data_IF_609965981498
#
_entry.id   IF_609965981498
#
_cell.length_a   1.000
_cell.length_b   1.000
_cell.length_c   1.000
_cell.angle_alpha   90.00
_cell.angle_beta   90.00
_cell.angle_gamma   90.00
#
_symmetry.space_group_name_H-M   'P 1'
#
loop_
_entity.id
_entity.type
_entity.pdbx_description
1 polymer ?
#
# COMPACT_ATOMS: atom_id res chain seq x y z
N UNK A 1 -4.85 2.44 -9.42
CA UNK A 1 -5.51 1.31 -10.66
C UNK A 1 -4.75 -0.22 -10.39
N UNK A 2 -5.61 -0.86 -10.79
CA UNK A 2 -4.87 -2.50 -10.88
C UNK A 2 -3.58 -2.78 -11.61
N UNK A 3 -2.72 -3.42 -11.04
CA UNK A 3 -1.36 -3.85 -11.79
C UNK A 3 -1.46 -4.81 -12.29
N UNK A 4 -2.34 -5.24 -13.41
CA UNK A 4 -2.17 -6.95 -13.79
C UNK A 4 -2.00 -6.27 -15.19
N UNK A 5 -1.44 -7.38 -16.56
CA UNK A 5 -0.53 -7.58 -16.97
C UNK A 5 -0.46 -6.66 -18.13
N UNK A 6 0.06 -5.31 -18.64
CA UNK A 6 0.05 -4.46 -19.40
C UNK A 6 0.79 -4.97 -20.97
N UNK A 7 1.15 -6.41 -20.69
CA UNK A 7 2.23 -7.30 -22.03
C UNK A 7 1.79 -7.74 -23.09
N UNK A 8 0.31 -8.05 -22.37
CA UNK A 8 -0.69 -8.17 -23.56
C UNK A 8 -1.96 -7.29 -24.63
N UNK A 9 -1.39 -5.77 -24.16
CA UNK A 9 -2.69 -5.03 -24.49
C UNK A 9 -1.79 -4.10 -25.95
N UNK A 10 -0.15 -3.96 -25.72
CA UNK A 10 0.47 -3.70 -26.44
C UNK A 10 0.22 -4.09 -28.13
N UNK A 11 -0.36 -5.61 -28.42
CA UNK A 11 -0.47 -6.20 -29.70
C UNK A 11 -1.77 -6.09 -30.08
N UNK A 12 -2.30 -5.47 -29.39
CA UNK A 12 -4.04 -4.47 -29.91
C UNK A 12 -4.72 -6.19 -30.00
N UNK A 13 -4.46 -7.53 -29.32
CA UNK A 13 -5.46 -8.69 -29.44
C UNK A 13 -6.35 -8.85 -28.27
N UNK A 14 -7.13 -8.89 -28.13
CA UNK A 14 -8.08 -9.52 -26.77
C UNK A 14 -8.43 -8.80 -25.63
N UNK A 15 -9.76 -8.10 -25.40
CA UNK A 15 -10.22 -7.68 -24.36
C UNK A 15 -10.41 -8.66 -23.44
N UNK A 16 -9.61 -9.76 -23.04
CA UNK A 16 -9.21 -10.98 -22.02
C UNK A 16 -8.98 -10.56 -20.84
N UNK A 17 -8.43 -9.24 -20.46
CA UNK A 17 -7.92 -9.01 -19.27
C UNK A 17 -8.56 -7.48 -18.51
N UNK A 18 -9.78 -7.69 -18.60
CA UNK A 18 -10.36 -6.10 -18.40
C UNK A 18 -9.98 -5.51 -16.73
N UNK A 19 -8.87 -5.78 -16.33
CA UNK A 19 -7.88 -5.25 -15.07
C UNK A 19 -6.86 -4.29 -15.52
N UNK A 20 -5.89 -4.87 -16.64
CA UNK A 20 -5.29 -4.28 -17.20
C UNK A 20 -5.38 -2.79 -18.07
N UNK A 21 -7.03 -2.95 -18.74
CA UNK A 21 -7.19 -2.01 -19.45
C UNK A 21 -8.17 -1.15 -18.97
N UNK A 22 -8.03 -0.13 -17.39
CA UNK A 22 -8.65 -0.14 -16.91
C UNK A 22 -7.33 1.90 -16.89
N UNK A 23 -6.36 1.52 -17.17
CA UNK A 23 -5.20 2.70 -17.41
C UNK A 23 -5.80 3.69 -18.81
N UNK A 24 -5.84 2.75 -19.81
CA UNK A 24 -6.71 3.66 -21.04
C UNK A 24 -7.96 4.00 -20.44
N UNK A 25 -8.47 3.65 -19.73
CA UNK A 25 -9.72 4.54 -19.58
C UNK A 25 -9.85 5.33 -18.89
N UNK A 26 -8.74 5.75 -17.86
CA UNK A 26 -8.60 6.40 -17.22
C UNK A 26 -7.45 7.75 -17.85
N UNK A 27 -6.84 7.04 -19.41
CA UNK A 27 -6.06 7.92 -20.14
C UNK A 27 -7.10 8.76 -20.83
N UNK A 28 -8.18 8.23 -21.47
CA UNK A 28 -9.67 8.89 -22.24
C UNK A 28 -10.19 9.89 -21.38
N UNK A 29 -10.21 9.27 -20.02
CA UNK A 29 -10.91 10.34 -19.17
C UNK A 29 -10.57 11.52 -18.97
N UNK A 30 -8.91 11.66 -18.92
CA UNK A 30 -7.75 12.53 -18.71
C UNK A 30 -7.95 13.42 -20.03
N UNK A 31 -7.87 12.38 -21.60
CA UNK A 31 -7.88 13.03 -22.50
C UNK A 31 -9.05 14.17 -22.66
N UNK A 32 -10.62 13.76 -22.70
CA UNK A 32 -11.61 14.46 -22.55
C UNK A 32 -11.96 15.59 -21.18
N UNK A 33 -11.76 15.45 -20.08
CA UNK A 33 -12.10 16.26 -19.18
C UNK A 33 -10.51 16.94 -18.98
N UNK A 34 -9.64 17.10 -19.51
CA UNK A 34 -8.07 17.89 -19.59
C UNK A 34 -8.00 18.42 -18.20
N UNK A 35 -8.14 17.99 -16.78
CA UNK A 35 -7.72 18.01 -15.99
C UNK A 35 -6.28 18.52 -15.50
N UNK A 36 -6.47 20.27 -14.52
CA UNK A 36 -5.12 20.97 -14.86
C UNK A 36 -4.17 19.55 -14.27
N UNK A 37 -4.44 19.28 -13.22
CA UNK A 37 -2.96 17.71 -12.79
C UNK A 37 -4.14 16.75 -12.39
N UNK A 38 -2.94 15.67 -12.50
CA UNK A 38 -3.47 14.36 -11.67
C UNK A 38 -2.32 13.27 -11.17
N UNK A 39 -3.40 12.87 -10.11
CA UNK A 39 -2.24 11.99 -9.28
C UNK A 39 -2.50 9.93 -9.94
N UNK A 40 -1.46 9.55 -10.16
CA UNK A 40 -2.26 7.96 -9.93
C UNK A 40 -0.95 7.31 -9.34
N UNK A 41 -1.36 6.15 -8.74
CA UNK A 41 -0.92 5.68 -8.06
C UNK A 41 -0.57 3.94 -8.17
N UNK A 42 0.42 3.32 -7.94
CA UNK A 42 0.33 1.65 -7.97
C UNK A 42 1.48 1.00 -6.90
N UNK A 43 1.82 -0.06 -7.44
CA UNK A 43 2.62 -0.97 -6.60
C UNK A 43 4.15 -0.58 -7.10
N UNK A 44 4.92 -0.84 -6.09
CA UNK A 44 6.64 -0.34 -6.40
C UNK A 44 7.05 -0.87 -7.63
N UNK A 45 6.70 -2.43 -7.66
CA UNK A 45 6.92 -3.34 -8.54
C UNK A 45 6.45 -2.67 -10.56
N UNK A 46 5.81 -1.96 -10.57
CA UNK A 46 5.38 -1.73 -11.96
C UNK A 46 6.58 -0.71 -12.46
N UNK A 47 7.33 -0.27 -12.13
CA UNK A 47 8.91 0.47 -12.38
C UNK A 47 9.26 -0.87 -12.91
N UNK A 48 9.91 -2.07 -12.71
CA UNK A 48 10.35 -2.61 -12.91
C UNK A 48 9.78 -3.86 -13.60
N UNK A 49 8.50 -3.76 -13.93
CA UNK A 49 7.67 -4.49 -14.58
C UNK A 49 7.51 -4.79 -16.34
N UNK A 50 8.10 -5.75 -17.02
CA UNK A 50 8.80 -5.69 -18.04
C UNK A 50 9.66 -5.32 -18.68
N UNK A 51 10.95 -5.33 -17.82
CA UNK A 51 11.69 -4.82 -17.90
C UNK A 51 11.91 -2.94 -17.69
N UNK A 52 10.42 -2.48 -17.33
CA UNK A 52 10.42 -0.77 -16.98
C UNK A 52 9.38 -0.73 -18.48
N UNK A 53 9.81 -1.26 -19.09
CA UNK A 53 8.64 -0.87 -20.46
C UNK A 53 7.01 -0.29 -20.27
N UNK A 54 6.35 -1.50 -19.35
CA UNK A 54 5.27 -0.95 -18.69
C UNK A 54 4.99 0.37 -18.04
N UNK A 55 5.90 1.19 -17.75
CA UNK A 55 5.83 2.26 -17.05
C UNK A 55 6.23 3.16 -18.21
N UNK A 56 6.91 3.00 -19.06
CA UNK A 56 7.63 3.59 -19.91
C UNK A 56 6.08 4.08 -20.77
N UNK A 57 5.31 2.87 -21.41
CA UNK A 57 3.84 3.12 -22.04
C UNK A 57 3.20 3.81 -21.31
N UNK A 58 2.81 3.56 -20.09
CA UNK A 58 1.89 4.97 -19.36
C UNK A 58 2.40 6.15 -19.06
N UNK A 59 3.52 6.43 -19.02
CA UNK A 59 4.02 7.91 -18.98
C UNK A 59 4.10 8.42 -20.27
N UNK A 60 4.38 7.59 -21.50
CA UNK A 60 4.57 7.91 -22.93
C UNK A 60 3.12 8.35 -23.37
N UNK A 61 2.05 7.85 -22.53
CA UNK A 61 0.45 7.56 -23.30
C UNK A 61 0.16 8.68 -22.65
N UNK A 62 0.45 9.53 -21.44
CA UNK A 62 -0.09 10.17 -20.23
C UNK A 62 0.63 11.77 -21.03
N UNK A 63 2.20 11.31 -21.81
CA UNK A 63 2.52 12.52 -22.26
C UNK A 63 2.14 13.42 -23.33
N UNK A 64 1.94 12.11 -24.23
CA UNK A 64 0.86 12.11 -25.73
C UNK A 64 -0.49 12.82 -25.82
N UNK A 65 -1.03 12.59 -24.67
CA UNK A 65 -2.54 13.47 -24.48
C UNK A 65 -2.16 15.03 -23.86
N UNK A 66 -1.31 15.66 -23.98
CA UNK A 66 -0.35 17.05 -23.77
C UNK A 66 -0.01 17.41 -22.15
N UNK A 67 0.30 16.45 -21.38
CA UNK A 67 0.47 16.78 -20.25
C UNK A 67 1.91 16.13 -19.67
N UNK A 68 2.71 17.44 -18.63
CA UNK A 68 4.22 17.14 -17.77
C UNK A 68 3.74 15.98 -16.81
N UNK A 69 4.47 14.76 -16.85
CA UNK A 69 4.42 13.53 -16.47
C UNK A 69 5.90 13.25 -15.26
N UNK A 70 5.69 13.38 -14.71
CA UNK A 70 6.78 12.87 -13.46
C UNK A 70 6.21 11.48 -12.41
N UNK A 71 7.20 11.10 -11.85
CA UNK A 71 6.49 9.99 -11.25
C UNK A 71 8.42 9.18 -10.45
N UNK A 72 8.14 8.80 -9.05
CA UNK A 72 8.44 8.82 -7.99
C UNK A 72 8.07 7.38 -6.82
N UNK A 73 9.35 6.72 -6.43
CA UNK A 73 8.90 5.45 -5.47
C UNK A 73 8.76 6.59 -3.90
N UNK A 74 8.07 6.23 -3.78
CA UNK A 74 7.68 6.93 -2.26
C UNK A 74 7.53 5.56 -1.14
N UNK A 75 7.76 5.98 0.23
CA UNK A 75 7.72 4.77 0.99
C UNK A 75 6.96 5.54 2.41
N UNK A 76 6.30 4.88 2.64
CA UNK A 76 5.26 5.56 4.12
C UNK A 76 6.13 5.43 5.01
N UNK A 77 7.00 4.64 5.85
CA UNK A 77 8.44 5.12 6.52
C UNK A 77 8.98 6.23 6.34
N UNK A 78 9.08 6.89 5.31
CA UNK A 78 10.01 8.32 5.19
C UNK A 78 8.55 9.14 5.24
N UNK A 79 7.40 9.24 5.61
CA UNK A 79 6.00 10.40 5.59
C UNK A 79 5.50 10.19 6.76
N UNK A 80 6.17 10.06 8.19
CA UNK A 80 5.65 9.92 9.33
C UNK A 80 5.23 8.47 9.72
N UNK A 81 4.55 7.41 8.85
CA UNK A 81 4.00 6.18 9.29
C UNK A 81 4.73 5.17 9.54
N UNK A 82 4.45 3.91 10.39
CA UNK A 82 5.17 2.96 11.15
C UNK A 82 5.14 1.35 9.93
N UNK A 83 5.06 2.04 8.63
CA UNK A 83 4.52 1.13 7.49
C UNK A 83 5.54 1.09 6.69
N UNK A 84 6.11 -0.37 6.54
CA UNK A 84 7.31 0.00 5.06
C UNK A 84 6.16 -0.62 3.93
N UNK A 85 6.03 0.79 3.14
CA UNK A 85 4.46 0.14 2.17
C UNK A 85 5.49 1.51 1.00
N UNK A 86 5.70 0.88 -0.34
CA UNK A 86 6.71 1.26 -1.02
C UNK A 86 5.74 1.82 -2.30
N UNK A 87 5.27 2.80 -3.21
CA UNK A 87 4.22 2.62 -3.91
C UNK A 87 4.89 3.72 -4.85
N UNK A 88 4.48 3.48 -6.34
CA UNK A 88 4.92 4.69 -7.28
C UNK A 88 3.66 5.84 -7.55
N UNK A 89 4.10 6.91 -7.21
CA UNK A 89 2.79 7.88 -7.94
C UNK A 89 3.67 8.55 -8.51
N UNK A 90 2.58 8.86 -9.82
CA UNK A 90 2.67 9.23 -11.39
C UNK A 90 1.82 10.77 -10.95
N UNK A 91 2.75 11.61 -11.20
CA UNK A 91 2.23 13.24 -11.12
C UNK A 91 1.90 13.99 -12.45
N UNK A 92 0.70 14.05 -12.97
CA UNK A 92 1.00 14.91 -14.17
C UNK A 92 0.44 16.31 -14.39
N UNK A 93 0.57 17.18 -14.61
CA UNK A 93 0.14 18.69 -14.89
C UNK A 93 -0.12 19.65 -16.59
N UNK A 94 -0.70 19.55 -16.76
CA UNK A 94 -0.99 20.01 -18.07
C UNK A 94 -0.31 21.15 -18.87
N UNK A 95 -0.03 21.90 -17.79
CA UNK A 95 0.48 23.57 -17.68
C UNK A 95 2.03 23.07 -17.37
N UNK A 96 3.20 23.77 -17.59
CA UNK A 96 4.28 23.47 -17.13
C UNK A 96 4.45 23.68 -16.04
N UNK A 97 5.00 23.68 -14.61
CA UNK A 97 4.83 23.78 -13.14
C UNK A 97 6.27 22.98 -13.02
N UNK A 98 7.10 23.83 -12.18
CA UNK A 98 8.40 23.46 -11.36
C UNK A 98 7.55 22.33 -9.98
N UNK A 99 7.74 21.05 -10.55
CA UNK A 99 6.70 20.49 -9.00
C UNK A 99 8.12 19.04 -8.71
N UNK A 100 8.31 19.16 -7.75
CA UNK A 100 8.99 18.19 -6.80
C UNK A 100 8.39 17.18 -5.58
N UNK A 101 8.76 15.88 -5.93
CA UNK A 101 7.78 15.32 -4.57
C UNK A 101 8.53 15.57 -3.52
N UNK A 102 7.19 15.61 -1.83
CA UNK A 102 7.69 16.06 -1.11
C UNK A 102 9.06 15.40 -0.18
N UNK A 103 10.35 15.65 0.40
CA UNK A 103 11.15 15.24 1.39
C UNK A 103 10.80 14.38 2.02
N UNK A 104 11.21 13.48 2.65
CA UNK A 104 11.02 12.67 3.72
C UNK A 104 11.12 13.45 4.85
N UNK A 105 9.87 13.42 5.55
CA UNK A 105 10.12 13.71 6.70
C UNK A 105 9.80 12.47 7.64
N UNK A 106 11.35 12.66 8.99
CA UNK A 106 11.27 11.52 9.66
C UNK A 106 11.44 12.24 11.21
N UNK A 107 10.83 11.71 12.49
CA UNK A 107 10.56 10.42 12.23
C UNK A 107 9.40 9.77 12.39
N UNK A 108 9.05 8.56 12.19
CA UNK A 108 7.61 8.28 11.53
C UNK A 108 7.32 7.96 13.26
N UNK A 109 6.05 8.00 13.31
CA UNK A 109 5.36 7.95 14.82
C UNK A 109 5.76 6.40 15.22
N UNK A 110 5.56 6.16 16.67
CA UNK A 110 6.09 4.58 16.70
C UNK A 110 4.29 4.09 16.94
N UNK A 111 4.64 2.66 16.59
CA UNK A 111 3.51 2.00 17.13
C UNK A 111 2.67 1.78 18.57
N UNK A 112 3.33 2.14 19.51
CA UNK A 112 2.14 2.75 20.43
C UNK A 112 1.61 3.50 20.68
N UNK A 113 1.71 4.97 19.42
CA UNK A 113 0.88 5.78 19.28
C UNK A 113 -0.68 4.94 18.39
N UNK A 114 -0.18 4.51 17.45
CA UNK A 114 -1.36 3.44 16.61
C UNK A 114 -1.61 2.34 17.03
N UNK A 115 -1.11 1.55 18.21
CA UNK A 115 -1.44 0.44 18.71
C UNK A 115 -2.86 0.69 19.73
N UNK A 116 -4.25 -0.10 19.62
CA UNK A 116 -5.20 0.15 20.56
C UNK A 116 -4.32 -0.53 22.16
N UNK A 117 -4.59 0.06 23.16
CA UNK A 117 -4.24 -0.48 24.65
C UNK A 117 -5.17 -1.66 25.23
N UNK A 118 -7.10 -1.45 24.77
CA UNK A 118 -7.79 -2.48 25.08
C UNK A 118 -8.22 -2.83 23.72
N UNK A 119 -8.55 -4.12 23.19
CA UNK A 119 -8.54 -4.75 22.32
C UNK A 119 -9.59 -6.37 22.46
N UNK A 120 -10.30 -6.55 22.05
CA UNK A 120 -11.43 -7.73 21.98
C UNK A 120 -10.53 -8.95 22.06
N UNK A 121 -11.08 -10.03 22.93
CA UNK A 121 -10.11 -11.05 22.80
C UNK A 121 -10.49 -11.56 21.75
N UNK A 122 -11.36 -11.65 20.72
CA UNK A 122 -11.62 -12.06 19.30
C UNK A 122 -10.50 -11.77 18.56
N UNK A 123 -9.37 -10.59 18.78
CA UNK A 123 -8.71 -10.74 17.81
C UNK A 123 -7.41 -11.32 18.26
N UNK A 124 -7.07 -11.83 19.46
CA UNK A 124 -5.87 -12.57 19.77
C UNK A 124 -5.77 -13.98 19.44
N UNK A 125 -4.73 -14.43 19.04
CA UNK A 125 -4.63 -15.53 18.21
C UNK A 125 -4.26 -16.60 19.04
N UNK A 126 -4.68 -17.97 18.61
CA UNK A 126 -5.09 -18.93 19.71
C UNK A 126 -3.87 -19.50 20.00
N UNK A 127 -3.60 -20.13 21.43
CA UNK A 127 -2.60 -20.28 22.22
C UNK A 127 -1.50 -20.74 21.57
N UNK A 128 -1.99 -22.28 20.44
CA UNK A 128 -1.07 -22.51 19.54
C UNK A 128 -0.27 -21.77 18.71
N UNK A 129 -0.77 -20.70 18.06
CA UNK A 129 -0.25 -19.85 17.47
C UNK A 129 1.20 -18.77 18.08
N UNK A 130 0.66 -18.68 19.32
CA UNK A 130 1.19 -18.03 20.12
C UNK A 130 2.36 -18.43 21.07
N UNK A 131 2.18 -19.91 21.27
CA UNK A 131 3.24 -21.12 21.47
C UNK A 131 4.11 -20.75 20.13
N UNK A 132 3.58 -21.28 19.58
CA UNK A 132 4.62 -21.74 18.19
C UNK A 132 5.40 -20.33 17.67
N UNK A 133 4.82 -19.42 17.88
CA UNK A 133 5.62 -18.05 17.43
C UNK A 133 6.77 -17.79 18.44
N UNK A 134 6.78 -17.62 19.20
CA UNK A 134 7.29 -17.58 20.56
C UNK A 134 8.48 -18.80 20.89
N UNK A 135 8.33 -19.75 20.62
CA UNK A 135 9.50 -20.60 20.51
C UNK A 135 10.16 -20.46 19.48
N UNK A 136 9.99 -20.20 18.32
CA UNK A 136 10.98 -19.70 17.32
C UNK A 136 11.02 -18.83 17.10
N UNK A 137 10.83 -17.30 18.02
CA UNK A 137 11.55 -15.84 17.20
C UNK A 137 11.16 -15.38 19.07
N UNK A 138 12.38 -14.80 19.42
CA UNK A 138 12.14 -13.36 20.51
C UNK A 138 12.51 -12.20 19.97
N UNK A 139 11.65 -11.30 19.52
CA UNK A 139 11.63 -9.96 19.25
C UNK A 139 13.02 -9.42 19.81
N UNK A 140 13.76 -8.40 19.14
CA UNK A 140 14.34 -6.99 19.94
C UNK A 140 13.72 -5.90 20.10
N UNK A 141 12.56 -5.68 19.59
CA UNK A 141 11.52 -4.31 19.62
C UNK A 141 10.35 -4.73 20.36
N UNK A 142 9.93 -3.63 21.09
CA UNK A 142 8.69 -4.12 21.85
C UNK A 142 8.30 -1.73 21.89
N UNK A 143 6.57 -1.86 21.11
CA UNK A 143 6.08 -2.93 20.81
C UNK A 143 6.59 -3.15 19.03
N UNK A 144 6.21 -4.19 18.49
CA UNK A 144 6.74 -5.09 17.62
C UNK A 144 5.43 -5.50 16.54
N UNK A 145 5.94 -5.65 15.17
CA UNK A 145 5.05 -6.29 14.75
C UNK A 145 5.83 -7.62 13.94
N UNK A 146 5.33 -8.99 14.18
CA UNK A 146 5.60 -10.02 13.95
C UNK A 146 5.24 -10.54 12.78
N UNK A 147 5.88 -11.30 11.96
CA UNK A 147 5.56 -11.46 10.50
C UNK A 147 6.34 -12.79 10.54
N UNK A 148 5.20 -14.16 9.93
CA UNK A 148 5.46 -15.06 9.53
C UNK A 148 5.54 -15.38 7.98
N UNK A 149 6.48 -15.25 7.05
CA UNK A 149 6.49 -15.79 5.59
C UNK A 149 5.73 -17.32 5.50
N UNK A 150 5.37 -17.01 4.12
CA UNK A 150 5.01 -18.59 3.75
C UNK A 150 5.91 -20.23 3.89
N UNK A 151 7.59 -20.17 4.14
CA UNK A 151 8.11 -20.81 4.53
C UNK A 151 8.13 -21.36 6.24
N UNK A 152 7.75 -20.11 7.07
CA UNK A 152 7.45 -20.82 8.66
C UNK A 152 8.34 -19.67 9.12
N UNK A 153 9.41 -19.04 8.07
CA UNK A 153 10.28 -18.09 9.39
C UNK A 153 9.35 -16.89 9.99
N UNK A 154 9.73 -16.35 11.09
CA UNK A 154 9.47 -15.30 11.64
C UNK A 154 10.71 -14.11 11.95
N UNK A 155 10.05 -13.24 11.40
CA UNK A 155 10.85 -11.96 11.66
C UNK A 155 10.05 -10.44 12.24
N UNK A 156 10.22 -9.54 13.34
CA UNK A 156 9.58 -8.35 13.80
C UNK A 156 10.31 -7.45 13.65
N UNK A 157 9.61 -6.04 13.39
CA UNK A 157 9.83 -4.91 13.31
C UNK A 157 9.31 -3.93 14.00
N UNK A 158 9.68 -2.35 14.29
CA UNK A 158 9.14 -1.61 15.32
C UNK A 158 8.24 -0.98 13.64
N UNK A 159 7.60 -1.34 13.10
CA UNK A 159 7.23 -0.77 12.06
C UNK A 159 6.08 -2.38 11.51
N UNK A 160 5.01 -1.88 10.42
CA UNK A 160 4.39 -3.15 9.82
C UNK A 160 4.75 -3.34 8.67
N UNK A 161 5.10 -4.40 7.89
CA UNK A 161 5.03 -4.41 6.25
C UNK A 161 3.93 -4.21 5.85
N UNK A 162 3.76 -3.97 4.52
CA UNK A 162 2.55 -3.04 3.81
C UNK A 162 1.58 -4.47 4.16
N UNK A 163 0.34 -3.57 4.15
CA UNK A 163 -0.65 -4.42 4.25
C UNK A 163 -1.60 -4.81 3.25
N UNK A 164 -2.12 -6.35 3.00
CA UNK A 164 -2.30 -6.97 1.65
C UNK A 164 -3.61 -7.03 2.38
N UNK A 165 -4.56 -7.12 0.90
CA UNK A 165 -5.99 -6.88 0.92
C UNK A 165 -6.30 -8.76 1.29
N UNK A 166 -6.82 -9.35 1.94
CA UNK A 166 -6.73 -10.79 2.26
C UNK A 166 -6.30 -11.92 3.12
N UNK A 167 -4.37 -11.36 3.27
CA UNK A 167 -3.55 -11.86 3.86
C UNK A 167 -3.09 -11.91 5.08
N UNK A 168 -2.97 -9.87 5.48
CA UNK A 168 -2.32 -9.48 6.48
C UNK A 168 -2.68 -10.12 7.47
N UNK A 169 -3.60 -10.84 8.07
CA UNK A 169 -4.39 -11.35 8.87
C UNK A 169 -4.30 -12.65 9.28
N UNK A 170 -3.63 -13.13 8.08
CA UNK A 170 -2.26 -14.69 8.69
C UNK A 170 -1.45 -14.44 9.09
N UNK A 171 -0.55 -13.61 8.90
CA UNK A 171 0.87 -13.82 9.02
C UNK A 171 1.44 -12.49 10.03
N UNK A 172 0.36 -11.16 10.17
CA UNK A 172 1.05 -10.44 11.09
C UNK A 172 0.31 -10.52 12.42
N UNK A 173 0.77 -10.03 13.28
CA UNK A 173 0.58 -10.41 14.69
C UNK A 173 1.85 -9.01 15.51
N UNK A 174 0.68 -8.67 16.14
CA UNK A 174 1.22 -7.21 17.79
C UNK A 174 1.90 -8.16 18.83
N UNK A 175 2.75 -8.11 18.89
CA UNK A 175 4.03 -8.76 19.74
C UNK A 175 4.05 -10.06 19.94
N UNK A 176 3.56 -11.03 18.83
CA UNK A 176 3.55 -12.88 18.64
C UNK A 176 1.86 -12.80 19.16
N UNK A 177 1.35 -11.59 20.05
CA UNK A 177 -0.20 -11.88 20.98
C UNK A 177 -1.36 -12.08 19.62
N UNK A 178 -1.50 -11.31 19.17
CA UNK A 178 -2.86 -10.37 18.69
C UNK A 178 -2.25 -10.43 17.29
N UNK A 179 -4.05 -10.45 16.46
CA UNK A 179 -3.95 -9.52 15.03
C UNK A 179 -4.16 -8.35 15.67
N UNK A 180 -3.82 -7.26 14.30
CA UNK A 180 -4.28 -6.04 14.28
C UNK A 180 -5.87 -5.62 14.34
N UNK A 181 -6.63 -4.73 14.67
CA UNK A 181 -7.56 -4.50 14.67
C UNK A 181 -7.94 -4.03 13.50
N UNK A 182 -9.40 -3.30 12.83
CA UNK A 182 -9.56 -2.80 11.82
C UNK A 182 -8.77 -1.36 11.88
N UNK A 183 -9.31 -0.58 13.37
CA UNK A 183 -9.10 0.58 13.88
C UNK A 183 -7.29 0.97 13.59
N UNK A 184 -6.25 -0.03 14.22
CA UNK A 184 -5.17 -0.24 13.82
C UNK A 184 -4.20 -0.12 12.50
N UNK A 185 -5.26 -0.87 11.69
CA UNK A 185 -5.07 -0.93 10.13
C UNK A 185 -5.54 -0.04 9.47
N UNK A 186 -5.71 1.00 9.56
CA UNK A 186 -6.00 2.19 8.98
C UNK A 186 -5.32 3.22 9.61
N UNK A 187 -5.32 3.14 10.81
CA UNK A 187 -3.94 4.10 11.39
C UNK A 187 -2.82 4.12 11.01
N UNK A 188 -2.58 2.54 10.54
CA UNK A 188 -0.84 2.52 9.87
C UNK A 188 -1.35 2.89 8.49
N UNK A 189 -2.27 3.05 7.74
CA UNK A 189 -2.54 3.96 6.54
C UNK A 189 -2.95 5.40 6.48
N UNK A 190 -2.53 5.95 8.13
CA UNK A 190 -2.65 6.91 8.41
C UNK A 190 -4.02 8.27 8.51
N UNK A 191 -4.95 6.96 8.12
CA UNK A 191 -6.22 7.53 8.70
C UNK A 191 -6.50 7.80 9.97
N UNK A 192 -7.28 9.52 10.34
CA UNK A 192 -7.95 9.72 11.50
C UNK A 192 -8.70 8.98 12.67
N UNK A 193 -8.58 9.19 13.35
CA UNK A 193 -9.66 8.28 14.61
C UNK A 193 -10.98 8.47 14.12
N UNK A 194 -10.92 9.90 14.00
CA UNK A 194 -13.06 10.43 13.45
C UNK A 194 -12.99 9.54 12.00
N UNK A 195 -12.31 8.64 11.44
CA UNK A 195 -12.74 7.93 9.99
C UNK A 195 -13.78 6.81 10.80
N UNK A 196 -14.75 6.64 10.51
CA UNK A 196 -15.41 5.76 10.77
C UNK A 196 -15.72 4.59 9.83
N UNK A 197 -15.27 3.21 10.55
CA UNK A 197 -15.30 2.10 10.04
C UNK A 197 -17.08 1.57 9.96
N UNK A 198 -17.49 1.58 9.23
CA UNK A 198 -18.59 1.55 8.76
C UNK A 198 -19.15 -0.45 8.25
N UNK A 199 -18.07 -1.06 8.01
CA UNK A 199 -18.05 -2.63 7.70
C UNK A 199 -17.64 -3.64 8.55
N UNK A 200 -17.83 -4.73 8.02
CA UNK A 200 -17.22 -5.72 8.94
C UNK A 200 -15.67 -5.61 8.92
N UNK A 201 -15.41 -6.65 10.08
CA UNK A 201 -13.95 -6.57 10.05
C UNK A 201 -13.14 -7.26 8.83
N UNK A 202 -13.69 -8.37 8.12
CA UNK A 202 -13.24 -8.66 7.13
C UNK A 202 -12.96 -7.57 5.78
N UNK A 203 -14.11 -7.10 5.18
CA UNK A 203 -14.36 -5.68 4.60
C UNK A 203 -13.21 -4.75 4.58
N UNK A 204 -13.13 -4.63 6.82
CA UNK A 204 -12.12 -3.47 6.77
C UNK A 204 -11.01 -4.06 6.72
N UNK A 205 -10.50 -4.66 6.77
CA UNK A 205 -9.08 -5.40 6.46
C UNK A 205 -8.73 -5.64 5.02
N UNK A 206 -9.55 -5.41 3.88
CA UNK A 206 -9.66 -5.63 2.52
C UNK A 206 -9.35 -4.45 2.00
N UNK A 207 -10.29 -3.07 2.57
CA UNK A 207 -10.23 -1.74 2.75
C UNK A 207 -8.78 -1.05 2.84
N UNK A 208 -8.41 -1.46 4.00
CA UNK A 208 -6.57 -0.64 4.95
C UNK A 208 -5.98 -1.72 3.93
N UNK A 209 -6.03 -2.83 3.36
CA UNK A 209 -4.85 -3.46 2.80
C UNK A 209 -5.30 -3.09 1.11
N UNK A 210 -5.69 -2.23 0.36
CA UNK A 210 -5.68 -1.66 -1.03
C UNK A 210 -5.76 -0.13 -0.52
N UNK A 211 -5.86 0.41 0.78
CA UNK A 211 -5.70 1.88 0.81
C UNK A 211 -4.29 3.00 0.53
N UNK A 212 -3.91 4.02 0.17
CA UNK A 212 -2.91 4.25 0.03
C UNK A 212 -3.04 5.51 1.42
N UNK A 213 -1.82 5.12 2.24
CA UNK A 213 -1.21 5.94 2.59
C UNK A 213 -1.05 7.22 2.79
N UNK A 214 -2.02 7.90 3.76
CA UNK A 214 -2.49 9.51 3.88
C UNK A 214 -1.64 10.09 4.22
N UNK A 215 -0.59 10.15 4.29
CA UNK A 215 0.61 10.93 4.78
C UNK A 215 1.62 11.04 3.69
N UNK A 216 1.38 10.14 2.12
CA UNK A 216 2.32 9.74 1.29
C UNK A 216 1.76 10.96 0.18
#
# INVERSE_FOLDING_TARGET
FPCQPFSIIGQMKGMDDTRGTLFFDIARIIKEKKPKAFILENVKQLVGHDGGKTLKVIVQSLTDIGYHVQYSVLNALDYGLPQKRERVVIVGHREPIMFTFPTPEKPYISLNKILEQEVDDKYFASDYIREKRKKKHKSSYYPSIWHENKSGNICSYPYSCALRSGASHNYLLVNGERRLTPREMFRLQGFPDWYEIKVSDAQAKKQAGNAVPVNM
#
